data_IF_968500865906
#
_entry.id   IF_968500865906
#
_cell.length_a   1.000
_cell.length_b   1.000
_cell.length_c   1.000
_cell.angle_alpha   90.00
_cell.angle_beta   90.00
_cell.angle_gamma   90.00
#
_symmetry.space_group_name_H-M   'P 1'
#
loop_
_entity.id
_entity.type
_entity.pdbx_description
1 polymer ?
#
# COMPACT_ATOMS: atom_id res chain seq x y z
N UNK A 1 46.27 32.35 112.39
CA UNK A 1 47.76 32.82 111.58
C UNK A 1 47.26 31.99 110.47
N UNK A 2 46.97 32.20 109.60
CA UNK A 2 46.50 32.00 108.02
C UNK A 2 47.99 31.06 108.06
N UNK A 3 47.99 29.32 107.39
CA UNK A 3 49.36 28.77 107.16
C UNK A 3 49.53 28.95 105.50
N UNK A 4 50.60 28.93 105.38
CA UNK A 4 51.31 28.71 103.98
C UNK A 4 50.61 28.37 103.17
N UNK A 5 50.13 27.37 103.21
CA UNK A 5 49.04 26.43 102.55
C UNK A 5 48.11 27.20 101.76
N UNK A 6 46.83 27.90 102.99
CA UNK A 6 46.24 28.81 102.50
C UNK A 6 46.64 30.07 101.54
N UNK A 7 47.58 30.62 101.71
CA UNK A 7 47.92 31.50 101.20
C UNK A 7 48.68 31.62 99.72
N UNK A 8 49.02 30.13 99.53
CA UNK A 8 49.41 29.85 97.79
C UNK A 8 47.67 29.44 97.33
N UNK A 9 47.11 28.87 97.84
CA UNK A 9 45.82 28.52 97.29
C UNK A 9 44.75 29.40 97.01
N UNK A 10 45.10 30.68 97.71
CA UNK A 10 44.34 32.27 97.35
C UNK A 10 45.20 33.10 96.29
N UNK A 11 46.46 32.54 96.08
CA UNK A 11 47.38 33.18 94.97
C UNK A 11 47.07 32.48 93.69
N UNK A 12 46.82 31.06 93.31
CA UNK A 12 46.21 29.94 92.58
C UNK A 12 45.17 30.71 92.53
N UNK A 13 43.94 31.16 93.25
CA UNK A 13 42.19 30.95 93.15
C UNK A 13 42.91 32.16 92.27
N UNK A 14 43.52 33.15 92.51
CA UNK A 14 43.56 34.59 92.17
C UNK A 14 43.97 34.70 90.22
N UNK A 15 44.86 33.78 90.44
CA UNK A 15 45.89 33.40 88.99
C UNK A 15 44.73 32.93 88.10
N UNK A 16 44.08 31.75 88.38
CA UNK A 16 43.22 30.95 87.60
C UNK A 16 42.48 31.88 86.97
N UNK A 17 41.31 32.65 88.30
CA UNK A 17 40.26 33.82 87.91
C UNK A 17 40.77 34.91 86.61
N UNK A 18 42.18 35.52 87.07
CA UNK A 18 42.57 36.38 86.22
C UNK A 18 42.66 35.60 84.69
N UNK A 19 43.53 34.74 84.93
CA UNK A 19 43.73 33.64 83.26
C UNK A 19 42.36 33.52 82.73
N UNK A 20 41.27 33.17 83.52
CA UNK A 20 40.03 33.00 83.00
C UNK A 20 39.44 34.05 82.02
N UNK A 21 39.36 35.44 83.19
CA UNK A 21 39.18 36.49 82.31
C UNK A 21 39.71 37.51 81.79
N UNK A 22 41.10 36.92 81.03
CA UNK A 22 41.85 36.93 80.16
C UNK A 22 41.99 36.13 78.92
N UNK A 23 41.46 35.15 79.02
CA UNK A 23 41.25 34.27 77.96
C UNK A 23 39.61 34.18 77.33
N UNK A 24 38.72 34.22 78.54
CA UNK A 24 37.17 34.25 78.29
C UNK A 24 37.22 35.72 77.51
N UNK A 25 37.92 36.91 77.28
CA UNK A 25 37.77 38.02 76.53
C UNK A 25 36.19 39.07 76.81
N UNK A 26 36.16 39.19 78.11
CA UNK A 26 35.03 39.70 78.76
C UNK A 26 35.40 41.29 77.89
N UNK A 27 34.49 41.68 77.07
CA UNK A 27 34.30 43.33 76.57
C UNK A 27 33.54 43.95 77.66
N UNK A 28 34.00 44.56 77.90
CA UNK A 28 33.67 45.47 79.10
C UNK A 28 32.66 45.69 80.50
N UNK A 29 33.14 44.52 81.15
CA UNK A 29 32.29 44.23 82.52
C UNK A 29 31.62 43.96 82.60
N UNK A 30 30.88 43.60 81.86
CA UNK A 30 29.03 43.24 82.29
C UNK A 30 29.52 41.21 82.44
N UNK A 31 28.61 40.98 83.38
CA UNK A 31 28.06 39.53 83.69
C UNK A 31 27.26 39.19 82.54
N UNK A 32 27.79 38.14 81.55
CA UNK A 32 27.16 37.57 80.42
C UNK A 32 25.76 36.96 81.10
N UNK A 33 24.74 37.69 81.10
CA UNK A 33 23.35 37.00 81.23
C UNK A 33 22.92 35.94 79.63
N UNK A 34 22.75 34.84 80.44
CA UNK A 34 22.63 33.46 79.36
C UNK A 34 21.22 34.18 78.54
N UNK A 35 21.52 34.46 77.68
CA UNK A 35 20.41 34.98 76.55
C UNK A 35 20.02 33.17 76.44
N UNK A 36 18.33 32.80 76.70
CA UNK A 36 17.47 31.72 76.16
C UNK A 36 17.80 31.68 74.52
N UNK A 37 18.33 30.62 74.61
CA UNK A 37 18.63 30.33 72.68
C UNK A 37 17.56 30.13 72.16
N UNK A 38 15.89 30.38 72.77
CA UNK A 38 14.40 30.16 72.21
C UNK A 38 14.87 30.22 70.64
N UNK A 39 15.35 31.64 70.30
CA UNK A 39 15.51 32.50 68.97
C UNK A 39 15.98 31.14 67.70
N UNK A 40 17.10 30.72 68.22
CA UNK A 40 17.95 29.58 67.19
C UNK A 40 17.49 28.52 67.45
N UNK A 41 16.33 27.85 68.32
CA UNK A 41 15.46 26.97 68.12
C UNK A 41 14.00 26.53 67.22
N UNK A 42 13.87 28.04 67.64
CA UNK A 42 12.56 28.39 66.72
C UNK A 42 12.38 29.11 65.40
N UNK A 43 13.80 28.97 64.90
CA UNK A 43 14.45 29.67 63.39
C UNK A 43 14.82 28.15 63.08
N UNK A 44 15.88 27.42 63.76
CA UNK A 44 15.90 25.45 63.42
C UNK A 44 14.58 25.45 63.18
N UNK A 45 13.73 24.94 63.57
CA UNK A 45 12.31 24.24 64.15
C UNK A 45 11.58 25.07 62.34
N UNK A 46 11.02 26.19 62.08
CA UNK A 46 10.77 26.86 60.67
C UNK A 46 11.53 26.37 60.33
N UNK A 47 12.81 26.27 59.76
CA UNK A 47 13.50 26.12 58.88
C UNK A 47 13.39 24.25 58.60
N UNK A 48 13.26 23.90 59.39
CA UNK A 48 13.27 21.72 59.06
C UNK A 48 11.94 22.16 59.07
N UNK A 49 10.82 22.39 59.06
CA UNK A 49 9.74 22.59 58.65
C UNK A 49 9.28 23.31 57.38
N UNK A 50 9.50 23.95 56.71
CA UNK A 50 10.12 24.22 55.93
C UNK A 50 10.36 23.42 54.48
N UNK A 51 11.52 23.00 55.02
CA UNK A 51 12.21 21.31 53.85
C UNK A 51 11.68 20.58 54.11
N UNK A 52 10.73 20.35 54.80
CA UNK A 52 9.79 18.49 54.99
C UNK A 52 8.42 19.46 54.38
N UNK A 53 8.45 20.39 54.60
CA UNK A 53 6.66 20.87 53.25
C UNK A 53 7.75 21.07 51.90
N UNK A 54 8.41 21.33 51.89
CA UNK A 54 8.85 21.66 50.57
C UNK A 54 9.59 20.38 49.44
N UNK A 55 9.74 19.28 50.53
CA UNK A 55 10.27 17.90 50.05
C UNK A 55 9.04 17.09 49.60
N UNK A 56 8.07 17.59 50.96
CA UNK A 56 6.61 16.62 50.44
C UNK A 56 6.17 17.39 49.18
N UNK A 57 6.30 18.90 48.84
CA UNK A 57 5.47 19.35 47.81
C UNK A 57 6.28 19.05 46.98
N UNK A 58 7.20 18.64 46.42
CA UNK A 58 8.68 18.28 45.25
C UNK A 58 8.28 16.75 45.17
N UNK A 59 7.87 15.92 46.11
CA UNK A 59 7.97 14.79 45.37
C UNK A 59 6.22 14.29 44.91
N UNK A 60 5.37 15.53 45.03
CA UNK A 60 3.88 15.15 44.50
C UNK A 60 3.76 16.29 43.14
N UNK A 61 4.96 16.86 42.91
CA UNK A 61 5.53 17.24 41.44
C UNK A 61 6.57 16.58 40.63
N UNK A 62 6.77 15.25 41.48
CA UNK A 62 7.78 14.46 40.80
C UNK A 62 6.47 13.50 39.43
N UNK A 63 7.32 13.28 38.45
CA UNK A 63 6.71 13.23 36.72
C UNK A 63 5.90 11.87 37.01
N UNK A 64 5.26 12.01 36.92
CA UNK A 64 4.05 11.19 36.40
C UNK A 64 3.58 10.99 35.17
N UNK A 65 4.00 9.69 34.86
CA UNK A 65 3.72 9.46 33.62
C UNK A 65 2.38 9.85 33.07
N UNK A 66 2.47 10.43 31.28
CA UNK A 66 1.37 11.33 30.50
C UNK A 66 0.24 10.32 30.35
N UNK A 67 -1.15 11.08 30.84
CA UNK A 67 -2.69 10.42 30.67
C UNK A 67 -2.77 9.44 29.33
N UNK A 68 -3.00 8.08 29.88
CA UNK A 68 -3.35 7.28 28.93
C UNK A 68 -2.60 6.61 27.64
N UNK A 69 -1.17 6.69 28.79
CA UNK A 69 0.14 6.06 28.42
C UNK A 69 0.17 4.36 28.60
N UNK A 70 -0.87 3.80 29.13
CA UNK A 70 -0.98 2.15 29.79
C UNK A 70 -1.61 1.66 28.68
N UNK A 71 -2.15 1.71 27.37
CA UNK A 71 -3.10 1.34 26.83
C UNK A 71 -3.11 2.01 25.38
N UNK A 72 -2.82 0.62 24.09
CA UNK A 72 -2.71 0.84 23.03
C UNK A 72 -1.77 2.18 22.55
N UNK A 73 0.07 2.16 23.45
CA UNK A 73 0.53 3.32 23.34
C UNK A 73 1.75 2.65 22.75
N UNK A 74 2.97 3.49 22.02
CA UNK A 74 4.08 3.09 21.93
C UNK A 74 4.83 4.30 22.66
N UNK A 75 5.07 3.63 23.44
CA UNK A 75 6.22 4.39 24.79
C UNK A 75 7.16 4.34 24.12
N UNK A 76 7.97 5.32 24.30
CA UNK A 76 9.33 5.76 23.49
C UNK A 76 10.49 6.28 24.69
N UNK A 77 11.31 5.81 25.44
CA UNK A 77 12.23 6.65 26.30
C UNK A 77 12.76 7.15 25.58
N UNK A 78 13.62 8.19 26.46
CA UNK A 78 14.50 9.36 25.67
C UNK A 78 15.89 8.63 25.55
N UNK A 79 16.24 7.67 25.71
CA UNK A 79 17.34 6.68 25.49
C UNK A 79 17.05 6.13 24.23
N UNK A 80 16.08 5.78 23.85
CA UNK A 80 16.41 5.01 22.84
C UNK A 80 14.92 3.45 22.92
N UNK A 81 14.98 3.24 23.91
CA UNK A 81 14.10 2.10 24.21
C UNK A 81 12.86 2.57 24.14
N UNK A 82 12.50 1.18 23.43
CA UNK A 82 10.77 1.22 22.92
C UNK A 82 10.02 0.03 23.13
N UNK A 83 8.83 0.55 23.81
CA UNK A 83 7.63 -0.46 24.22
C UNK A 83 6.56 -0.41 23.55
N UNK A 84 5.74 -0.97 23.91
CA UNK A 84 4.36 -1.17 23.43
C UNK A 84 3.54 -1.36 25.03
N UNK A 85 2.67 -0.82 25.31
CA UNK A 85 1.68 -0.22 26.32
C UNK A 85 0.75 -1.40 26.45
N UNK A 86 0.17 -2.17 27.26
CA UNK A 86 -1.17 -3.44 26.80
C UNK A 86 -1.55 -3.18 28.08
N UNK A 87 -2.28 -2.74 28.55
CA UNK A 87 -3.39 -2.92 29.65
C UNK A 87 -2.17 -2.64 31.09
N UNK A 88 -1.77 -1.82 31.12
CA UNK A 88 -0.85 -1.12 32.16
C UNK A 88 0.73 -1.85 31.66
N UNK A 89 0.92 -2.76 31.09
CA UNK A 89 2.32 -3.46 31.32
C UNK A 89 3.14 -3.13 29.80
N UNK A 90 4.50 -3.04 29.88
CA UNK A 90 5.33 -2.58 28.86
C UNK A 90 6.01 -3.69 28.11
N UNK A 91 5.81 -4.32 26.76
CA UNK A 91 6.11 -5.24 26.20
C UNK A 91 7.22 -4.54 25.04
N UNK A 92 8.89 -4.85 25.04
CA UNK A 92 9.33 -4.39 24.46
C UNK A 92 9.58 -4.79 23.47
N UNK A 93 9.89 -3.75 22.20
CA UNK A 93 9.12 -4.03 20.58
C UNK A 93 10.76 -4.01 20.18
N UNK A 94 10.65 -4.61 18.54
CA UNK A 94 11.56 -4.33 18.09
C UNK A 94 11.60 -3.74 16.91
N UNK A 95 10.47 -3.40 16.64
CA UNK A 95 10.55 -2.01 15.78
C UNK A 95 9.17 -1.39 15.49
N UNK A 96 8.60 -0.46 15.32
CA UNK A 96 7.86 0.68 15.50
C UNK A 96 6.61 0.05 14.58
N UNK A 97 7.30 -0.45 13.30
CA UNK A 97 6.02 -0.78 12.38
C UNK A 97 5.28 -1.91 12.65
N UNK A 98 5.86 -3.14 14.07
CA UNK A 98 5.57 -3.97 15.27
C UNK A 98 4.34 -3.35 15.71
N UNK A 99 5.02 -2.25 16.31
CA UNK A 99 3.71 -1.82 17.04
C UNK A 99 2.43 -0.72 17.26
N UNK A 100 3.10 -0.54 15.47
CA UNK A 100 1.74 0.01 15.13
C UNK A 100 0.52 -1.39 14.94
N UNK A 101 1.31 -2.45 14.10
CA UNK A 101 0.07 -3.73 13.94
C UNK A 101 -0.31 -3.84 15.09
N UNK A 102 0.36 -3.89 16.43
CA UNK A 102 -0.57 -4.32 17.36
C UNK A 102 -1.35 -3.59 18.13
N UNK A 103 -1.26 -2.43 17.66
CA UNK A 103 -2.11 -1.28 18.29
C UNK A 103 -3.71 -1.05 17.53
N UNK A 104 -4.80 -1.08 18.03
CA UNK A 104 -6.02 -0.73 17.03
C UNK A 104 -5.75 -0.02 16.07
N UNK A 105 -6.61 0.09 14.89
CA UNK A 105 -6.34 1.03 13.72
C UNK A 105 -7.03 2.45 14.31
N UNK A 106 -6.18 3.40 13.80
CA UNK A 106 -6.76 5.28 14.53
C UNK A 106 -6.58 5.31 15.73
N UNK A 107 -5.85 4.15 17.11
CA UNK A 107 -5.40 4.39 18.39
C UNK A 107 -3.83 4.48 18.78
N UNK A 108 -3.28 4.08 17.54
CA UNK A 108 -1.49 4.90 17.89
C UNK A 108 -1.29 5.91 17.79
N UNK A 109 -0.61 6.01 19.11
CA UNK A 109 0.21 7.08 19.26
C UNK A 109 1.14 6.87 19.99
N UNK A 110 2.44 7.57 20.12
CA UNK A 110 3.71 7.61 20.50
C UNK A 110 3.61 8.68 21.20
N UNK A 111 4.06 7.81 22.86
CA UNK A 111 4.19 8.61 24.11
C UNK A 111 5.69 8.71 24.46
N UNK A 112 6.48 9.63 24.22
CA UNK A 112 7.37 9.80 24.73
C UNK A 112 7.82 10.73 26.60
N UNK A 113 8.50 9.45 27.28
CA UNK A 113 9.16 9.48 28.45
C UNK A 113 10.22 9.20 28.85
N UNK A 114 10.92 9.68 29.81
CA UNK A 114 11.98 9.75 30.52
C UNK A 114 11.95 8.08 31.12
N UNK A 115 13.37 7.20 31.13
CA UNK A 115 13.56 6.42 31.83
C UNK A 115 13.33 5.78 33.54
N UNK A 116 13.32 6.53 33.72
CA UNK A 116 12.71 6.74 35.57
C UNK A 116 11.36 6.85 35.70
N UNK A 117 10.61 7.37 34.25
CA UNK A 117 9.15 7.11 35.25
C UNK A 117 9.17 6.04 34.69
N UNK A 118 9.22 4.89 34.21
CA UNK A 118 8.76 3.70 33.76
C UNK A 118 9.51 2.09 34.12
N UNK A 119 10.31 2.73 34.97
CA UNK A 119 10.97 1.82 36.11
C UNK A 119 10.08 0.87 36.78
N UNK A 120 9.12 0.81 37.43
CA UNK A 120 8.02 0.69 37.97
C UNK A 120 7.33 -0.13 37.43
N UNK A 121 7.09 0.51 36.13
CA UNK A 121 5.60 -0.34 35.21
C UNK A 121 6.30 -1.61 34.81
N UNK A 122 5.29 -2.78 35.09
CA UNK A 122 5.20 -3.97 34.58
C UNK A 122 5.88 -4.58 33.16
N UNK A 123 6.89 -5.35 33.17
CA UNK A 123 7.50 -5.80 32.10
C UNK A 123 6.98 -7.07 31.39
N UNK A 124 6.45 -6.85 30.38
CA UNK A 124 6.06 -8.14 29.65
C UNK A 124 7.28 -8.73 28.62
N UNK A 125 6.48 -9.78 27.90
CA UNK A 125 7.43 -10.52 26.91
C UNK A 125 7.89 -9.82 25.60
N UNK A 126 9.30 -9.37 25.11
CA UNK A 126 9.30 -9.20 24.31
C UNK A 126 8.80 -9.25 22.85
N UNK A 127 8.29 -7.99 22.30
CA UNK A 127 6.96 -8.20 20.61
C UNK A 127 7.57 -7.98 19.49
N UNK A 128 7.20 -8.34 18.37
CA UNK A 128 7.32 -7.92 17.32
C UNK A 128 7.63 -8.77 16.12
N UNK A 129 8.05 -8.56 14.59
CA UNK A 129 8.45 -9.09 13.66
C UNK A 129 10.12 -8.80 13.19
N UNK A 130 10.69 -9.00 13.10
CA UNK A 130 12.27 -8.91 13.10
C UNK A 130 12.16 -8.74 11.69
N UNK A 131 13.01 -7.62 11.47
CA UNK A 131 13.35 -6.56 10.36
C UNK A 131 12.53 -6.19 9.79
N UNK A 132 11.20 -5.83 10.22
CA UNK A 132 10.20 -4.78 10.01
C UNK A 132 10.66 -3.61 10.11
N UNK A 133 10.22 -2.35 9.29
CA UNK A 133 11.26 -1.17 9.34
C UNK A 133 10.42 -0.47 10.20
N UNK A 134 10.99 0.80 10.34
CA UNK A 134 10.72 1.49 11.61
C UNK A 134 9.91 3.06 11.64
N UNK A 135 10.23 3.23 10.26
CA UNK A 135 9.79 3.63 9.26
C UNK A 135 8.76 3.65 8.74
N UNK A 136 7.48 3.28 8.47
CA UNK A 136 6.34 3.72 7.22
C UNK A 136 5.84 4.91 6.98
N UNK A 137 5.82 5.05 5.32
CA UNK A 137 5.22 6.15 5.12
C UNK A 137 3.97 6.64 5.45
N UNK A 138 3.64 7.92 5.59
CA UNK A 138 2.27 8.61 5.48
C UNK A 138 1.58 8.03 4.40
N UNK A 139 -0.29 7.71 4.73
CA UNK A 139 -0.68 7.64 3.95
C UNK A 139 -0.83 8.22 2.84
N UNK A 140 -1.08 9.74 3.24
CA UNK A 140 -0.77 10.35 1.77
C UNK A 140 0.62 10.30 0.64
N UNK A 141 1.89 9.97 1.18
CA UNK A 141 2.79 9.40 0.59
C UNK A 141 2.86 8.19 -0.40
N UNK A 142 1.66 7.76 -0.24
CA UNK A 142 1.42 6.10 -1.25
C UNK A 142 1.43 6.35 -2.40
N UNK A 143 2.07 6.22 -2.97
CA UNK A 143 1.90 6.00 -4.89
C UNK A 143 1.59 4.75 -4.83
N UNK A 144 -0.51 4.82 -4.83
CA UNK A 144 -1.07 3.35 -5.34
C UNK A 144 -1.47 3.83 -7.24
N UNK A 145 -0.83 4.16 -7.85
CA UNK A 145 -1.03 4.29 -9.51
C UNK A 145 -0.14 4.97 -10.15
N UNK A 146 0.40 4.81 -11.11
CA UNK A 146 1.61 5.42 -11.95
C UNK A 146 2.76 4.22 -12.17
N UNK A 147 2.24 3.12 -11.46
CA UNK A 147 3.48 1.80 -11.56
C UNK A 147 3.56 1.29 -13.39
N UNK A 148 4.85 1.68 -13.48
CA UNK A 148 5.31 1.59 -15.02
C UNK A 148 6.22 0.55 -15.13
N UNK A 149 6.03 -0.83 -15.97
CA UNK A 149 7.03 -2.26 -16.04
C UNK A 149 7.22 -2.08 -17.10
N UNK A 150 8.16 -1.85 -18.06
CA UNK A 150 8.62 -2.28 -19.30
C UNK A 150 9.25 -3.29 -19.72
N UNK A 151 8.95 -3.46 -20.88
CA UNK A 151 10.11 -4.97 -21.25
C UNK A 151 10.79 -4.60 -23.21
N UNK A 152 12.31 -5.03 -22.23
CA UNK A 152 13.77 -4.77 -23.72
C UNK A 152 13.39 -6.12 -24.34
N UNK A 153 14.17 -5.69 -25.79
CA UNK A 153 14.06 -6.46 -26.86
C UNK A 153 14.40 -8.10 -26.13
N UNK A 154 14.97 -8.42 -25.69
CA UNK A 154 15.22 -9.72 -24.99
C UNK A 154 14.85 -10.53 -24.05
N UNK A 155 13.59 -9.65 -23.07
CA UNK A 155 12.77 -10.07 -22.11
C UNK A 155 13.23 -9.08 -20.94
N UNK A 156 14.21 -8.49 -20.75
CA UNK A 156 14.81 -7.86 -19.83
C UNK A 156 13.39 -6.63 -19.24
N UNK A 157 13.16 -6.41 -17.92
CA UNK A 157 11.99 -5.07 -17.28
C UNK A 157 13.24 -4.42 -16.40
N UNK A 158 12.41 -3.01 -16.88
CA UNK A 158 12.51 -2.03 -16.19
C UNK A 158 11.22 -1.79 -15.80
N UNK A 159 11.10 -1.42 -14.18
CA UNK A 159 9.76 -1.04 -13.30
C UNK A 159 10.19 0.02 -12.96
N UNK A 160 9.39 1.17 -12.86
CA UNK A 160 9.09 2.63 -12.60
C UNK A 160 8.28 2.95 -11.35
N UNK A 161 8.74 3.27 -10.29
CA UNK A 161 7.36 3.84 -9.73
C UNK A 161 7.52 5.30 -9.47
N UNK A 162 6.88 6.18 -9.77
CA UNK A 162 7.28 7.90 -10.03
C UNK A 162 6.05 8.59 -10.47
N UNK A 163 6.12 9.78 -9.91
CA UNK A 163 5.05 10.40 -9.78
C UNK A 163 5.01 11.03 -11.56
N UNK A 164 6.21 11.28 -12.13
CA UNK A 164 6.47 11.50 -13.27
C UNK A 164 5.85 10.91 -14.67
N UNK A 165 5.02 9.52 -14.33
CA UNK A 165 4.13 8.84 -14.80
C UNK A 165 3.15 8.93 -14.88
N UNK A 166 2.60 10.47 -14.60
CA UNK A 166 1.09 10.69 -14.36
C UNK A 166 0.37 10.98 -15.51
N UNK A 167 1.89 11.75 -16.33
CA UNK A 167 0.60 12.12 -17.74
C UNK A 167 0.29 10.74 -18.85
N UNK A 168 1.25 9.83 -18.22
CA UNK A 168 1.08 8.29 -19.39
C UNK A 168 -0.91 8.01 -18.48
N UNK A 169 -0.68 7.94 -17.44
CA UNK A 169 -1.95 7.93 -16.51
C UNK A 169 -3.06 8.95 -17.42
N UNK A 170 -3.01 9.80 -17.63
CA UNK A 170 -3.66 10.80 -18.25
C UNK A 170 -4.16 10.83 -19.49
N UNK A 171 -2.86 9.74 -20.51
CA UNK A 171 -3.45 9.37 -21.85
C UNK A 171 -4.00 8.34 -22.18
N UNK A 172 -3.98 7.45 -20.80
CA UNK A 172 -4.74 6.17 -20.76
C UNK A 172 -6.11 6.72 -20.35
N UNK A 173 -6.36 7.29 -19.62
CA UNK A 173 -7.58 7.67 -19.03
C UNK A 173 -8.96 8.26 -20.05
N UNK A 174 -7.66 9.77 -21.31
CA UNK A 174 -8.35 10.27 -22.17
C UNK A 174 -8.27 9.06 -23.73
N UNK A 175 -8.15 8.22 -23.74
CA UNK A 175 -8.07 6.95 -24.76
C UNK A 175 -9.55 6.10 -24.50
N UNK A 176 -9.42 5.50 -23.06
CA UNK A 176 -10.64 5.25 -22.65
C UNK A 176 -11.38 6.19 -22.58
N UNK A 177 -12.07 6.92 -22.38
CA UNK A 177 -13.08 8.05 -22.50
C UNK A 177 -13.44 8.22 -23.98
N UNK A 178 -12.27 8.26 -24.53
CA UNK A 178 -12.68 8.32 -26.43
C UNK A 178 -13.09 7.33 -27.14
N UNK A 179 -13.26 6.36 -26.01
CA UNK A 179 -13.22 4.44 -27.13
C UNK A 179 -12.69 4.34 -28.35
N UNK A 180 -11.38 4.69 -27.73
CA UNK A 180 -10.53 4.13 -28.93
C UNK A 180 -10.55 2.50 -28.39
N UNK A 181 -9.93 2.01 -29.28
CA UNK A 181 -9.52 0.61 -29.23
C UNK A 181 -8.52 0.38 -28.26
N UNK A 182 -8.35 -0.48 -27.36
CA UNK A 182 -6.84 -1.28 -26.59
C UNK A 182 -5.68 -1.18 -27.25
N UNK A 183 -4.77 -0.72 -27.10
CA UNK A 183 -2.97 -1.38 -27.12
C UNK A 183 -3.24 -2.86 -27.08
N UNK A 184 -3.01 -3.56 -28.08
CA UNK A 184 -2.68 -4.53 -28.12
C UNK A 184 -1.13 -5.48 -28.97
N UNK A 185 -0.46 -6.25 -28.05
CA UNK A 185 0.61 -7.04 -27.94
C UNK A 185 0.97 -8.19 -27.96
N UNK A 186 1.33 -8.97 -29.13
CA UNK A 186 1.77 -10.35 -29.28
C UNK A 186 2.72 -10.37 -28.21
N UNK A 187 2.79 -11.50 -27.15
CA UNK A 187 4.30 -11.64 -26.91
C UNK A 187 4.44 -13.22 -26.49
N UNK A 188 5.70 -13.97 -26.08
CA UNK A 188 6.23 -15.14 -26.20
C UNK A 188 6.89 -15.51 -24.65
N UNK A 189 6.16 -16.01 -24.04
CA UNK A 189 6.58 -16.57 -22.54
C UNK A 189 6.94 -17.74 -22.11
N UNK A 190 8.39 -18.23 -22.43
CA UNK A 190 8.80 -19.49 -22.60
C UNK A 190 8.50 -19.92 -23.89
N UNK A 191 7.69 -21.00 -24.07
CA UNK A 191 7.32 -21.94 -25.50
C UNK A 191 5.77 -20.89 -26.01
N UNK A 192 4.74 -20.33 -24.67
CA UNK A 192 3.36 -19.92 -25.22
C UNK A 192 3.87 -18.68 -25.50
N UNK A 193 2.32 -18.67 -26.42
CA UNK A 193 2.41 -17.22 -27.09
C UNK A 193 0.57 -16.42 -26.41
N UNK A 194 1.01 -15.33 -26.57
CA UNK A 194 -0.57 -14.67 -25.69
C UNK A 194 -0.66 -13.46 -26.30
N UNK A 195 -2.03 -12.93 -26.73
CA UNK A 195 -2.44 -11.39 -26.85
C UNK A 195 -2.52 -10.60 -25.89
N UNK A 196 -1.71 -9.82 -25.22
CA UNK A 196 -2.23 -9.13 -24.31
C UNK A 196 -2.68 -7.65 -24.73
N UNK A 197 -4.27 -7.37 -24.31
CA UNK A 197 -4.97 -6.47 -24.66
C UNK A 197 -5.85 -6.26 -23.77
N UNK A 198 -6.10 -5.07 -23.54
CA UNK A 198 -7.53 -4.17 -22.81
C UNK A 198 -7.12 -5.12 -20.94
N UNK A 199 -6.11 -4.62 -20.73
CA UNK A 199 -5.61 -5.34 -19.12
C UNK A 199 -5.66 -6.89 -18.67
N UNK A 200 -5.52 -6.96 -20.09
CA UNK A 200 -5.96 -8.71 -19.91
C UNK A 200 -4.82 -9.78 -20.83
N UNK A 201 -4.67 -10.98 -20.70
CA UNK A 201 -3.57 -11.45 -21.44
C UNK A 201 -4.54 -12.98 -21.73
N UNK A 202 -4.60 -13.29 -23.34
CA UNK A 202 -5.08 -14.32 -23.73
C UNK A 202 -3.97 -15.44 -24.16
N UNK A 203 -4.50 -16.28 -23.88
CA UNK A 203 -3.10 -17.71 -24.36
C UNK A 203 -3.93 -18.01 -25.75
N UNK A 204 -2.85 -18.38 -26.58
CA UNK A 204 -3.39 -18.23 -28.38
C UNK A 204 -2.21 -19.91 -27.97
N UNK A 205 -3.71 -20.98 -28.17
CA UNK A 205 -3.37 -22.17 -28.44
C UNK A 205 -2.01 -22.50 -29.36
N UNK A 206 -1.43 -23.64 -29.59
CA UNK A 206 -0.43 -23.97 -29.76
C UNK A 206 -0.71 -24.57 -31.03
N UNK A 207 -1.99 -25.99 -30.79
CA UNK A 207 -2.60 -26.50 -31.81
C UNK A 207 -2.67 -25.81 -33.16
N UNK A 208 -3.58 -24.58 -32.52
CA UNK A 208 -4.63 -23.51 -33.74
C UNK A 208 -3.84 -22.28 -34.33
N UNK A 209 -2.95 -21.66 -33.24
CA UNK A 209 -1.83 -20.58 -33.41
C UNK A 209 -2.01 -19.89 -34.71
N UNK A 210 -1.33 -20.72 -36.13
CA UNK A 210 -1.48 -19.89 -37.27
C UNK A 210 -3.03 -19.67 -37.91
N UNK A 211 -4.14 -20.37 -37.67
CA UNK A 211 -5.40 -19.78 -37.78
C UNK A 211 -5.63 -18.59 -36.66
N UNK A 212 -5.78 -18.81 -35.50
CA UNK A 212 -6.10 -17.62 -34.91
C UNK A 212 -5.54 -16.56 -35.16
N UNK A 213 -4.07 -16.53 -34.83
CA UNK A 213 -3.31 -15.36 -35.07
C UNK A 213 -3.75 -14.89 -36.67
N UNK A 214 -4.13 -15.26 -37.42
CA UNK A 214 -4.20 -15.06 -38.73
C UNK A 214 -6.33 -14.86 -38.65
N UNK A 215 -7.05 -14.84 -38.23
CA UNK A 215 -8.77 -14.88 -37.96
C UNK A 215 -8.60 -13.23 -37.03
N UNK A 216 -7.31 -13.01 -36.17
CA UNK A 216 -6.94 -11.45 -35.35
C UNK A 216 -5.91 -10.81 -36.25
N UNK A 217 -5.57 -10.84 -37.39
CA UNK A 217 -4.81 -9.49 -37.90
C UNK A 217 -3.36 -9.65 -37.54
N UNK A 218 -3.31 -10.73 -36.57
CA UNK A 218 -1.26 -11.03 -35.78
C UNK A 218 -0.89 -11.65 -36.64
N UNK A 219 -0.57 -12.74 -37.37
CA UNK A 219 0.12 -13.56 -38.59
C UNK A 219 1.05 -13.08 -38.52
N UNK A 220 1.60 -11.64 -38.79
CA UNK A 220 2.74 -10.96 -39.45
C UNK A 220 3.53 -10.55 -38.28
N UNK A 221 2.81 -10.63 -37.32
CA UNK A 221 3.55 -9.39 -35.48
C UNK A 221 4.72 -10.83 -34.86
N UNK A 222 5.53 -10.04 -35.01
CA UNK A 222 6.75 -10.60 -34.19
C UNK A 222 6.59 -10.27 -32.82
N UNK A 223 6.60 -11.35 -31.93
CA UNK A 223 6.12 -11.49 -30.41
C UNK A 223 7.05 -11.48 -29.55
N UNK A 224 7.25 -10.33 -28.66
CA UNK A 224 7.73 -9.37 -27.61
C UNK A 224 8.49 -11.16 -26.80
N UNK A 225 9.69 -11.38 -27.02
CA UNK A 225 10.03 -12.33 -25.58
C UNK A 225 10.23 -11.36 -24.34
N UNK A 226 9.15 -11.80 -23.09
CA UNK A 226 8.23 -11.03 -22.39
C UNK A 226 8.44 -12.31 -20.94
N UNK A 227 9.14 -12.26 -19.55
CA UNK A 227 8.94 -13.18 -18.50
C UNK A 227 7.68 -12.90 -17.98
N UNK A 228 7.50 -14.51 -17.30
CA UNK A 228 6.14 -14.65 -16.66
C UNK A 228 5.99 -13.67 -15.66
N UNK A 229 6.79 -13.11 -14.94
CA UNK A 229 6.79 -12.28 -14.55
C UNK A 229 5.70 -10.73 -14.65
N UNK A 230 6.58 -10.31 -15.62
CA UNK A 230 5.89 -9.14 -16.87
C UNK A 230 4.24 -9.80 -17.20
N UNK A 231 4.40 -10.91 -17.47
CA UNK A 231 3.07 -11.29 -17.81
C UNK A 231 1.63 -11.34 -17.20
N UNK A 232 2.45 -11.58 -15.81
CA UNK A 232 1.32 -12.02 -14.26
C UNK A 232 1.06 -10.18 -14.26
N UNK A 233 1.68 -9.09 -15.32
CA UNK A 233 0.72 -8.14 -14.58
C UNK A 233 -0.60 -7.76 -15.22
N UNK A 234 -0.92 -8.62 -15.86
CA UNK A 234 -2.01 -8.90 -17.04
C UNK A 234 -2.99 -9.62 -16.20
N UNK A 235 -4.48 -9.70 -15.69
CA UNK A 235 -5.59 -10.24 -15.64
C UNK A 235 -5.25 -11.57 -16.48
N UNK A 236 -5.48 -12.70 -16.20
CA UNK A 236 -5.72 -13.86 -16.80
C UNK A 236 -7.32 -13.61 -17.62
N UNK A 237 -7.00 -13.58 -19.06
CA UNK A 237 -8.63 -14.05 -19.64
C UNK A 237 -8.47 -15.26 -20.46
N UNK A 238 -10.07 -15.70 -21.51
CA UNK A 238 -10.21 -16.78 -21.82
C UNK A 238 -9.38 -16.80 -22.98
N UNK A 239 -8.74 -18.05 -23.32
CA UNK A 239 -7.68 -18.12 -24.37
C UNK A 239 -8.25 -17.89 -25.42
N UNK A 240 -7.49 -17.65 -26.84
CA UNK A 240 -7.93 -17.10 -27.98
C UNK A 240 -8.14 -18.51 -29.15
N UNK A 241 -9.21 -18.79 -28.61
CA UNK A 241 -9.73 -20.49 -29.42
C UNK A 241 -10.94 -20.05 -30.90
N UNK A 242 -10.90 -20.85 -31.45
CA UNK A 242 -12.27 -20.57 -32.89
C UNK A 242 -13.46 -20.58 -31.33
N UNK A 243 -14.33 -19.79 -32.08
CA UNK A 243 -15.43 -19.85 -31.50
C UNK A 243 -16.61 -20.67 -31.27
N UNK A 244 -17.14 -21.68 -30.42
CA UNK A 244 -18.11 -22.59 -31.15
C UNK A 244 -19.51 -22.47 -30.55
N UNK A 245 -20.47 -22.66 -31.11
CA UNK A 245 -21.83 -22.69 -31.24
C UNK A 245 -22.40 -23.86 -30.72
N UNK A 246 -23.16 -24.04 -29.88
CA UNK A 246 -23.33 -26.32 -29.67
C UNK A 246 -24.97 -26.12 -30.33
N UNK A 247 -24.83 -26.83 -31.30
CA UNK A 247 -25.46 -27.33 -32.42
C UNK A 247 -26.15 -26.40 -33.69
N UNK A 248 -24.67 -25.76 -34.17
CA UNK A 248 -24.47 -25.04 -34.86
C UNK A 248 -24.53 -25.39 -36.35
N UNK A 249 -25.27 -24.96 -37.25
CA UNK A 249 -25.87 -25.65 -38.59
C UNK A 249 -27.15 -26.52 -38.46
N UNK A 250 -27.70 -26.51 -37.24
CA UNK A 250 -29.04 -27.40 -37.29
C UNK A 250 -30.44 -26.42 -36.98
N UNK A 251 -31.14 -26.64 -37.40
CA UNK A 251 -32.70 -26.36 -37.67
C UNK A 251 -33.02 -25.55 -36.11
N UNK A 252 -33.15 -24.34 -36.29
CA UNK A 252 -34.06 -23.64 -35.08
C UNK A 252 -35.25 -24.15 -34.48
N UNK A 253 -35.44 -23.82 -33.48
CA UNK A 253 -36.94 -24.31 -32.64
C UNK A 253 -37.92 -23.66 -33.65
N UNK A 254 -39.56 -24.75 -33.25
CA UNK A 254 -40.00 -24.27 -33.81
C UNK A 254 -40.32 -22.77 -33.36
N UNK A 255 -41.40 -21.70 -34.51
CA UNK A 255 -41.58 -20.45 -33.84
C UNK A 255 -40.85 -19.51 -33.43
N UNK A 256 -39.35 -19.64 -33.57
CA UNK A 256 -38.11 -18.74 -33.25
C UNK A 256 -38.42 -17.60 -34.71
N UNK A 257 -38.93 -15.94 -34.41
CA UNK A 257 -38.92 -15.35 -35.46
C UNK A 257 -37.73 -14.98 -36.23
N UNK A 258 -36.95 -15.86 -36.83
CA UNK A 258 -35.56 -15.43 -37.51
C UNK A 258 -35.92 -15.28 -38.91
N UNK A 259 -35.01 -14.61 -39.76
CA UNK A 259 -35.01 -14.52 -40.87
C UNK A 259 -34.91 -15.67 -42.05
N UNK A 260 -35.67 -16.26 -43.14
CA UNK A 260 -35.41 -17.42 -43.60
C UNK A 260 -34.10 -18.01 -44.09
N UNK A 261 -34.21 -19.18 -43.95
CA UNK A 261 -32.65 -19.85 -44.30
C UNK A 261 -31.95 -19.80 -42.76
N UNK A 262 -32.32 -18.93 -41.72
CA UNK A 262 -31.37 -18.90 -40.55
C UNK A 262 -31.26 -20.21 -39.84
N UNK A 263 -30.11 -20.63 -39.75
CA UNK A 263 -29.97 -22.24 -38.31
C UNK A 263 -29.35 -21.09 -37.36
N UNK A 264 -29.56 -22.28 -36.42
CA UNK A 264 -28.22 -22.14 -35.55
C UNK A 264 -26.74 -21.73 -35.72
N UNK A 265 -25.95 -20.92 -35.21
CA UNK A 265 -24.98 -20.18 -35.33
C UNK A 265 -24.39 -19.34 -36.63
N UNK A 266 -25.76 -18.75 -37.19
CA UNK A 266 -26.44 -18.13 -38.29
C UNK A 266 -25.65 -16.76 -37.69
N UNK A 267 -24.92 -16.00 -38.03
CA UNK A 267 -24.04 -14.55 -38.27
C UNK A 267 -25.62 -13.47 -38.79
N UNK A 268 -26.00 -12.84 -37.87
CA UNK A 268 -27.31 -11.62 -38.05
C UNK A 268 -26.55 -10.64 -37.81
N UNK A 269 -25.97 -9.43 -39.11
CA UNK A 269 -25.49 -8.24 -39.52
C UNK A 269 -26.70 -6.95 -39.41
N UNK A 270 -26.93 -6.38 -38.37
CA UNK A 270 -27.46 -5.51 -38.60
C UNK A 270 -26.72 -4.01 -38.83
N UNK A 271 -26.88 -3.38 -39.72
CA UNK A 271 -27.05 -2.27 -39.35
C UNK A 271 -27.14 -1.31 -39.70
N UNK A 272 -27.06 -0.47 -38.45
CA UNK A 272 -28.37 0.96 -38.34
C UNK A 272 -28.53 2.20 -39.38
N UNK A 273 -29.17 2.98 -38.75
CA UNK A 273 -29.43 4.09 -39.51
C UNK A 273 -27.80 4.99 -39.51
N UNK A 274 -27.57 5.31 -38.62
CA UNK A 274 -26.01 5.56 -38.60
C UNK A 274 -25.00 5.10 -39.61
N UNK A 275 -25.05 4.14 -39.89
CA UNK A 275 -23.64 2.71 -40.09
C UNK A 275 -23.43 2.25 -39.39
N UNK A 276 -23.52 1.93 -38.16
CA UNK A 276 -22.92 1.14 -37.18
C UNK A 276 -23.41 -0.11 -37.14
N UNK A 277 -22.67 -1.10 -37.31
CA UNK A 277 -22.53 -2.45 -37.76
C UNK A 277 -22.48 -3.34 -36.72
N UNK A 278 -23.69 -3.76 -35.86
CA UNK A 278 -23.67 -4.80 -35.20
C UNK A 278 -23.41 -6.21 -35.82
N UNK A 279 -23.04 -7.31 -34.77
CA UNK A 279 -23.52 -8.92 -35.36
C UNK A 279 -23.80 -9.23 -34.10
N UNK A 280 -24.91 -10.30 -34.20
CA UNK A 280 -25.03 -11.39 -33.22
C UNK A 280 -24.85 -12.88 -33.78
N UNK A 281 -25.42 -14.01 -33.44
CA UNK A 281 -25.25 -15.35 -33.53
C UNK A 281 -26.22 -15.67 -32.98
N UNK A 282 -26.68 -16.23 -33.70
CA UNK A 282 -28.00 -17.14 -33.13
C UNK A 282 -27.60 -18.37 -32.35
N UNK A 283 -27.96 -18.67 -30.91
CA UNK A 283 -28.28 -20.12 -30.41
C UNK A 283 -29.05 -21.04 -30.78
N UNK A 284 -28.65 -22.26 -29.91
CA UNK A 284 -29.66 -23.47 -30.32
C UNK A 284 -31.39 -23.03 -29.35
N UNK A 285 -31.31 -22.03 -28.70
CA UNK A 285 -33.02 -21.41 -28.17
C UNK A 285 -33.24 -20.64 -29.36
N UNK A 286 -32.30 -19.79 -30.44
CA UNK A 286 -32.61 -18.89 -30.87
C UNK A 286 -32.58 -17.55 -30.01
N UNK A 287 -31.83 -16.83 -29.63
CA UNK A 287 -31.61 -15.93 -28.87
C UNK A 287 -29.85 -15.02 -29.78
N UNK A 288 -29.95 -14.29 -29.57
CA UNK A 288 -29.23 -13.56 -30.48
C UNK A 288 -27.62 -12.97 -28.72
N UNK A 289 -26.55 -14.04 -29.45
CA UNK A 289 -25.50 -13.87 -28.78
C UNK A 289 -24.82 -12.58 -29.30
N UNK A 290 -24.75 -11.09 -28.27
CA UNK A 290 -24.16 -10.53 -28.85
C UNK A 290 -22.63 -10.94 -29.30
N UNK A 291 -22.07 -10.59 -30.22
CA UNK A 291 -20.92 -11.05 -31.45
C UNK A 291 -19.85 -9.46 -31.90
N UNK A 292 -18.48 -9.39 -30.96
CA UNK A 292 -17.64 -8.44 -31.18
C UNK A 292 -16.83 -8.75 -32.20
N UNK A 293 -16.64 -7.39 -32.35
CA UNK A 293 -15.94 -7.09 -33.88
C UNK A 293 -14.12 -8.37 -33.64
N UNK A 294 -13.52 -8.49 -32.57
CA UNK A 294 -12.78 -9.01 -32.12
C UNK A 294 -13.04 -10.71 -32.80
N UNK A 295 -14.33 -10.90 -31.73
CA UNK A 295 -14.56 -12.23 -31.82
C UNK A 295 -14.93 -12.73 -33.06
N UNK A 296 -15.82 -12.09 -34.12
CA UNK A 296 -16.05 -12.38 -35.12
C UNK A 296 -15.48 -13.17 -36.14
N UNK A 297 -14.43 -12.39 -36.74
CA UNK A 297 -13.22 -13.69 -37.49
C UNK A 297 -12.85 -15.00 -36.62
N UNK A 298 -12.65 -15.53 -35.21
CA UNK A 298 -12.67 -16.23 -34.57
C UNK A 298 -14.18 -17.19 -34.37
N UNK A 299 -15.09 -17.01 -34.14
CA UNK A 299 -15.75 -17.06 -34.50
C UNK A 299 -16.05 -17.71 -36.51
N UNK A 300 -15.65 -17.19 -36.92
CA UNK A 300 -15.65 -17.53 -38.66
C UNK A 300 -14.84 -18.81 -38.92
N UNK A 301 -13.75 -18.92 -37.95
CA UNK A 301 -12.42 -19.89 -38.47
C UNK A 301 -13.46 -21.25 -37.47
N UNK A 302 -14.37 -20.95 -36.12
CA UNK A 302 -15.01 -21.93 -35.69
C UNK A 302 -16.27 -22.45 -36.19
N UNK A 303 -17.54 -22.62 -35.78
CA UNK A 303 -18.83 -22.51 -35.74
C UNK A 303 -19.57 -21.33 -37.10
N UNK A 304 -18.52 -20.64 -37.46
CA UNK A 304 -19.34 -19.65 -38.77
C UNK A 304 -18.88 -20.42 -39.81
N UNK A 305 -17.94 -21.26 -40.17
CA UNK A 305 -17.76 -22.24 -40.88
C UNK A 305 -18.75 -22.95 -41.56
N UNK A 306 -19.66 -23.55 -40.68
CA UNK A 306 -20.63 -24.45 -40.54
C UNK A 306 -21.87 -24.11 -41.40
N UNK A 307 -22.12 -22.52 -41.43
CA UNK A 307 -23.82 -21.54 -41.73
C UNK A 307 -23.54 -20.84 -42.66
N UNK A 308 -22.12 -20.79 -42.90
CA UNK A 308 -21.63 -19.63 -44.62
C UNK A 308 -21.81 -17.83 -44.20
N UNK A 309 -22.89 -17.42 -44.94
CA UNK A 309 -21.88 -15.95 -45.04
C UNK A 309 -23.19 -15.15 -43.98
N UNK A 310 -22.75 -14.09 -42.87
CA UNK A 310 -23.64 -13.21 -42.61
C UNK A 310 -24.90 -12.70 -43.33
N UNK A 311 -25.64 -12.71 -42.55
CA UNK A 311 -27.41 -12.83 -43.15
C UNK A 311 -27.31 -11.27 -42.72
N UNK A 312 -27.45 -10.55 -43.84
CA UNK A 312 -28.11 -8.80 -43.32
C UNK A 312 -29.68 -8.52 -42.68
N UNK A 313 -29.67 -8.10 -41.80
CA UNK A 313 -31.01 -7.64 -41.29
C UNK A 313 -31.26 -6.27 -40.88
N UNK A 314 -32.35 -6.13 -40.81
CA UNK A 314 -33.13 -4.45 -40.21
C UNK A 314 -33.45 -4.99 -38.77
N UNK A 315 -33.46 -4.06 -38.27
CA UNK A 315 -33.63 -4.19 -36.72
C UNK A 315 -35.51 -4.42 -36.30
N UNK A 316 -36.35 -4.09 -37.59
CA UNK A 316 -37.66 -4.73 -37.87
C UNK A 316 -37.40 -6.30 -37.81
N UNK A 317 -36.80 -6.76 -38.81
CA UNK A 317 -36.45 -8.50 -38.79
C UNK A 317 -36.35 -9.17 -37.53
N UNK A 318 -35.42 -8.47 -36.48
CA UNK A 318 -34.80 -8.93 -35.59
C UNK A 318 -36.07 -8.87 -34.09
N UNK A 319 -36.41 -7.91 -33.98
CA UNK A 319 -37.63 -7.46 -33.35
C UNK A 319 -38.25 -8.21 -32.33
N UNK A 320 -38.42 -9.26 -32.56
CA UNK A 320 -38.84 -10.20 -32.11
C UNK A 320 -37.86 -11.30 -31.00
N UNK A 321 -36.97 -11.34 -31.26
CA UNK A 321 -35.56 -11.78 -30.98
C UNK A 321 -35.31 -11.95 -29.51
N UNK A 322 -34.37 -12.43 -28.86
CA UNK A 322 -34.49 -11.69 -27.27
C UNK A 322 -32.55 -11.89 -27.45
N UNK A 323 -32.29 -11.07 -26.83
CA UNK A 323 -30.93 -10.71 -26.93
C UNK A 323 -30.25 -11.61 -25.46
N UNK A 324 -29.64 -12.09 -25.71
CA UNK A 324 -28.30 -13.01 -24.55
C UNK A 324 -27.78 -12.25 -23.59
N UNK A 325 -27.74 -11.81 -22.42
CA UNK A 325 -26.83 -11.29 -21.53
C UNK A 325 -25.33 -11.48 -21.98
N UNK A 326 -25.17 -13.08 -22.19
CA UNK A 326 -23.87 -13.26 -22.34
C UNK A 326 -23.50 -13.00 -24.00
N UNK A 327 -21.82 -12.44 -23.89
CA UNK A 327 -21.48 -12.84 -25.35
C UNK A 327 -20.85 -14.03 -25.70
N UNK A 328 -20.70 -14.50 -26.77
CA UNK A 328 -19.90 -15.50 -26.99
C UNK A 328 -18.36 -15.64 -26.75
N UNK A 329 -18.10 -14.47 -26.31
CA UNK A 329 -16.29 -14.41 -25.80
C UNK A 329 -16.64 -13.00 -24.89
N UNK A 330 -16.93 -13.39 -23.46
CA UNK A 330 -17.17 -11.55 -22.87
C UNK A 330 -16.01 -11.27 -22.52
N UNK A 331 -14.63 -11.60 -22.11
CA UNK A 331 -13.93 -11.39 -21.83
C UNK A 331 -12.91 -11.26 -23.06
N UNK A 332 -12.72 -11.01 -24.03
CA UNK A 332 -11.94 -10.59 -24.76
C UNK A 332 -12.09 -9.19 -25.71
N UNK A 333 -11.25 -8.56 -25.98
CA UNK A 333 -11.63 -7.25 -26.57
C UNK A 333 -13.21 -7.10 -27.33
N UNK A 334 -13.11 -5.77 -27.50
CA UNK A 334 -14.64 -5.54 -27.69
C UNK A 334 -14.40 -5.13 -29.76
N UNK A 335 -12.86 -4.34 -29.96
CA UNK A 335 -12.67 -4.12 -31.26
C UNK A 335 -11.41 -4.86 -31.42
N UNK A 336 -10.82 -4.56 -32.88
CA UNK A 336 -9.12 -5.42 -32.79
C UNK A 336 -8.29 -4.23 -32.21
N UNK A 337 -7.60 -5.15 -31.15
CA UNK A 337 -6.46 -3.82 -30.45
C UNK A 337 -5.51 -3.33 -31.73
N UNK A 338 -5.13 -1.92 -31.12
CA UNK A 338 -4.86 -1.73 -32.10
C UNK A 338 -2.70 -2.07 -31.38
N UNK A 339 -2.24 -2.38 -32.46
CA UNK A 339 -0.53 -2.65 -32.28
C UNK A 339 0.24 -1.52 -31.95
N UNK A 340 1.23 -2.30 -31.27
CA UNK A 340 1.91 -1.25 -29.86
C UNK A 340 3.48 -1.42 -31.47
N UNK A 341 3.69 0.68 -31.43
CA UNK A 341 5.16 0.64 -32.01
C UNK A 341 5.63 -0.15 -32.27
N UNK A 342 6.72 -0.31 -33.89
CA UNK A 342 7.60 -0.99 -33.58
C UNK A 342 8.45 0.28 -33.34
N UNK A 343 9.76 -0.69 -32.26
CA UNK A 343 10.86 -0.18 -32.02
C UNK A 343 10.45 1.04 -30.44
N UNK A 344 9.00 1.03 -30.04
CA UNK A 344 8.44 1.17 -28.77
C UNK A 344 8.95 0.47 -27.49
N UNK A 345 9.46 0.22 -26.00
CA UNK A 345 9.21 -0.95 -25.60
C UNK A 345 8.20 -0.52 -24.89
N UNK A 346 7.10 -1.71 -24.80
CA UNK A 346 6.17 -1.96 -24.65
C UNK A 346 5.77 -2.07 -22.78
N UNK A 347 4.91 -1.17 -22.15
CA UNK A 347 4.96 -0.74 -21.00
C UNK A 347 3.54 -1.32 -20.02
N UNK A 348 3.77 -1.96 -19.09
CA UNK A 348 2.10 -2.26 -18.53
C UNK A 348 2.49 -1.17 -17.28
N UNK A 349 1.38 -0.37 -17.18
CA UNK A 349 0.83 0.95 -16.68
C UNK A 349 -0.16 0.28 -15.39
N UNK A 350 0.01 0.97 -14.46
CA UNK A 350 -0.69 0.48 -13.35
C UNK A 350 -2.09 2.34 -13.19
N UNK A 351 -2.91 2.45 -14.04
CA UNK A 351 -3.62 3.39 -13.78
C UNK A 351 -5.16 3.01 -13.38
N UNK A 352 -5.36 2.94 -11.76
CA UNK A 352 -6.38 2.41 -10.56
C UNK A 352 -7.85 3.44 -10.70
N UNK A 353 -7.77 4.70 -11.54
CA UNK A 353 -8.51 4.98 -11.80
C UNK A 353 -9.07 4.73 -13.20
N UNK A 354 -9.17 4.06 -14.08
CA UNK A 354 -9.00 3.71 -15.31
C UNK A 354 -9.51 2.19 -15.45
N UNK A 355 -11.20 1.54 -15.78
CA UNK A 355 -11.08 0.76 -16.20
C UNK A 355 -10.67 -0.81 -15.35
N UNK A 356 -9.68 -1.40 -16.11
CA UNK A 356 -9.26 -2.75 -15.25
C UNK A 356 -7.90 -2.43 -14.56
N UNK A 357 -7.80 -1.17 -14.28
CA UNK A 357 -6.60 -0.95 -13.58
C UNK A 357 -5.11 -1.03 -14.44
N UNK A 358 -4.86 -1.95 -14.79
CA UNK A 358 -3.60 -2.41 -15.85
C UNK A 358 -3.82 -1.80 -17.21
N UNK A 359 -3.20 -0.77 -18.19
CA UNK A 359 -3.01 -0.44 -19.47
C UNK A 359 -1.95 -1.35 -19.84
N UNK A 360 -1.96 -0.98 -21.44
CA UNK A 360 -1.05 -1.23 -21.97
C UNK A 360 -0.40 -0.04 -22.93
N UNK A 361 0.60 0.38 -22.94
CA UNK A 361 0.86 1.93 -22.97
C UNK A 361 2.39 1.36 -23.86
N UNK A 362 2.32 2.06 -24.65
CA UNK A 362 4.14 2.30 -25.37
C UNK A 362 5.26 3.35 -24.91
N UNK A 363 6.55 3.10 -24.34
CA UNK A 363 7.34 3.75 -23.37
C UNK A 363 7.54 4.98 -24.36
N UNK A 364 7.50 5.82 -23.77
CA UNK A 364 7.71 7.47 -24.35
C UNK A 364 9.38 7.57 -23.96
N UNK A 365 10.01 7.16 -23.13
CA UNK A 365 11.61 7.54 -22.42
C UNK A 365 12.42 6.63 -22.11
N UNK A 366 11.82 5.45 -21.13
CA UNK A 366 12.24 4.56 -20.08
C UNK A 366 13.66 3.75 -20.67
N UNK A 367 14.73 4.02 -20.19
CA UNK A 367 15.55 2.61 -20.44
C UNK A 367 15.60 1.84 -19.87
N UNK A 368 14.98 0.53 -21.07
CA UNK A 368 15.10 -0.90 -20.55
C UNK A 368 15.77 -1.65 -20.75
N UNK A 369 16.73 -2.24 -19.83
CA UNK A 369 17.57 -3.23 -20.09
C UNK A 369 17.67 -4.17 -21.13
N UNK A 370 18.24 -4.71 -22.08
CA UNK A 370 17.66 -5.96 -22.67
C UNK A 370 17.44 -7.34 -22.21
N UNK A 371 18.38 -7.50 -21.30
CA UNK A 371 18.38 -8.48 -20.20
C UNK A 371 18.39 -8.44 -18.51
N UNK A 372 17.58 -9.10 -17.46
CA UNK A 372 17.92 -8.83 -16.58
C UNK A 372 16.93 -7.85 -16.02
N UNK A 373 16.69 -7.75 -14.41
CA UNK A 373 15.92 -6.66 -13.96
C UNK A 373 16.55 -5.29 -13.33
N UNK A 374 15.33 -4.40 -13.42
CA UNK A 374 16.12 -2.79 -13.05
C UNK A 374 14.62 -2.18 -12.24
N UNK A 375 14.38 -1.94 -10.60
CA UNK A 375 13.33 -1.63 -10.31
C UNK A 375 14.01 -0.10 -9.81
N UNK A 376 13.70 0.79 -10.40
CA UNK A 376 13.67 2.24 -10.00
C UNK A 376 12.51 3.21 -8.71
N UNK A 377 12.56 3.31 -7.98
CA UNK A 377 12.02 3.89 -7.19
C UNK A 377 12.04 4.88 -6.74
N UNK A 378 11.73 6.13 -7.42
CA UNK A 378 12.16 7.49 -7.28
C UNK A 378 11.66 7.64 -5.15
N UNK A 379 12.38 8.33 -5.02
CA UNK A 379 12.71 8.89 -3.57
C UNK A 379 11.22 10.07 -3.38
N UNK A 380 10.11 8.71 -2.99
CA UNK A 380 8.97 9.58 -2.59
C UNK A 380 9.48 10.95 -1.73
N UNK A 381 9.31 12.20 -1.98
CA UNK A 381 10.18 13.46 -1.14
C UNK A 381 9.59 13.32 0.35
N UNK A 382 10.42 13.04 1.34
CA UNK A 382 10.31 12.61 2.73
C UNK A 382 11.12 11.84 3.38
#
# INVERSE_FOLDING_TARGET
MASKKDLVEAQTFSRRRLLTAFVSGAPGGRELEPTKPMRAVVGGLTLSTLLVLGSLGFGLLSPSLPAGWDDNRLVVTRDGSRYVALQGTLHPVLNAASARLLVPPGQFQVVQVRPEQIEESPRGVTVGVPGAPDAVPDPARLVGSGWLSCVGEEGGTATVLSEETAPLVAEVQEQHASGAGPAGLLVRSGEDLYLVADGRRHLVPRAESAGVLRAVGQDTALPWTVTARWLNLFEPGSDLEPVHVEGAGQPLPEGVPAPPGAVVGSVLRLTDAVGEVRRYVLDADGDLLPLTDFAAPLYAIGSGALVGADVEVTSVQVSGLQTSEQAAAPDWPSVTPTAVPDGTAPCALLAQEVGRGVHLVANPGLEVPATGDVVEVDPAAG
#
